data_IF_240563087348
#
_entry.id   IF_240563087348
#
_cell.length_a   1.000
_cell.length_b   1.000
_cell.length_c   1.000
_cell.angle_alpha   90.00
_cell.angle_beta   90.00
_cell.angle_gamma   90.00
#
_symmetry.space_group_name_H-M   'P 1'
#
loop_
_entity.id
_entity.type
_entity.pdbx_description
1 polymer ?
#
# COMPACT_ATOMS: atom_id res chain seq x y z
N UNK A 1 49.87 -3.47 -15.63
CA UNK A 1 48.54 -4.65 -14.54
C UNK A 1 48.45 -4.36 -13.07
N UNK A 2 48.86 -2.84 -12.73
CA UNK A 2 48.41 -2.32 -11.66
C UNK A 2 47.42 -0.53 -11.52
N UNK A 3 46.59 -0.26 -12.94
CA UNK A 3 46.57 0.76 -13.66
C UNK A 3 45.01 0.61 -13.42
N UNK A 4 44.21 -0.34 -13.47
CA UNK A 4 42.99 -0.30 -13.42
C UNK A 4 42.62 -0.51 -12.43
N UNK A 5 41.05 0.24 -12.33
CA UNK A 5 39.74 0.09 -11.91
C UNK A 5 39.72 -1.11 -10.65
N UNK A 6 39.65 -2.28 -11.04
CA UNK A 6 39.67 -3.28 -11.00
C UNK A 6 40.62 -3.96 -9.59
N UNK A 7 41.97 -3.60 -9.81
CA UNK A 7 43.17 -3.84 -9.09
C UNK A 7 42.61 -3.04 -7.76
N UNK A 8 43.03 -1.92 -7.58
CA UNK A 8 42.48 -0.74 -6.78
C UNK A 8 41.27 -1.51 -5.77
N UNK A 9 40.15 -1.60 -6.55
CA UNK A 9 39.25 -2.38 -5.75
C UNK A 9 39.16 -3.63 -5.02
N UNK A 10 40.61 -4.73 -5.07
CA UNK A 10 41.01 -5.54 -4.54
C UNK A 10 41.97 -5.11 -3.80
N UNK A 11 42.74 -4.56 -3.89
CA UNK A 11 43.74 -3.86 -2.75
C UNK A 11 42.84 -3.31 -1.84
N UNK A 12 41.79 -2.44 -1.81
CA UNK A 12 40.91 -1.84 -0.99
C UNK A 12 40.35 -2.91 -0.18
N UNK A 13 39.90 -3.56 -0.74
CA UNK A 13 39.33 -5.00 0.09
C UNK A 13 40.19 -5.75 1.25
N UNK A 14 41.58 -5.70 0.29
CA UNK A 14 42.62 -6.62 1.33
C UNK A 14 42.93 -5.51 2.37
N UNK A 15 42.80 -4.53 2.43
CA UNK A 15 43.24 -3.28 3.71
C UNK A 15 41.93 -3.66 4.38
N UNK A 16 40.62 -3.51 4.30
CA UNK A 16 40.08 -3.80 5.06
C UNK A 16 40.36 -5.40 5.65
N UNK A 17 40.25 -6.29 5.03
CA UNK A 17 40.63 -7.64 5.61
C UNK A 17 41.62 -7.78 6.63
N UNK A 18 42.41 -7.46 6.01
CA UNK A 18 43.52 -7.29 7.28
C UNK A 18 43.44 -6.80 8.38
N UNK A 19 42.80 -4.69 8.94
CA UNK A 19 42.36 -4.06 10.02
C UNK A 19 41.56 -5.54 10.51
N UNK A 20 40.31 -5.52 9.71
CA UNK A 20 38.97 -6.47 10.56
C UNK A 20 38.75 -7.91 10.30
N UNK A 21 40.10 -8.20 9.27
CA UNK A 21 39.90 -9.76 9.77
C UNK A 21 38.94 -10.02 8.73
N UNK A 22 39.43 -11.71 8.49
CA UNK A 22 37.91 -12.37 7.48
C UNK A 22 37.14 -12.46 7.94
N UNK A 23 37.24 -13.27 9.08
CA UNK A 23 35.78 -13.40 9.75
C UNK A 23 34.87 -12.39 10.27
N UNK A 24 34.98 -11.33 9.90
CA UNK A 24 34.07 -9.91 10.68
C UNK A 24 32.89 -9.65 9.04
N UNK A 25 33.45 -9.86 8.20
CA UNK A 25 32.30 -9.85 7.10
C UNK A 25 31.02 -11.18 7.17
N UNK A 26 31.46 -12.22 7.50
CA UNK A 26 30.71 -13.56 7.35
C UNK A 26 29.71 -12.89 8.68
N UNK A 27 30.26 -12.19 9.77
CA UNK A 27 29.32 -12.21 11.11
C UNK A 27 28.68 -10.88 11.26
N UNK A 28 28.89 -9.87 10.22
CA UNK A 28 28.23 -8.57 10.05
C UNK A 28 26.89 -8.94 9.06
N UNK A 29 27.38 -9.28 7.64
CA UNK A 29 26.22 -10.58 7.20
C UNK A 29 25.13 -11.68 7.62
N UNK A 30 25.38 -11.99 8.68
CA UNK A 30 24.85 -12.85 9.32
C UNK A 30 24.03 -12.03 10.14
N UNK A 31 24.56 -11.09 11.43
CA UNK A 31 23.83 -9.92 12.42
C UNK A 31 22.89 -9.26 11.44
N UNK A 32 23.20 -8.56 10.37
CA UNK A 32 22.13 -7.68 9.80
C UNK A 32 21.06 -8.66 9.17
N UNK A 33 21.31 -9.47 8.06
CA UNK A 33 20.53 -10.43 8.00
C UNK A 33 19.42 -10.84 8.78
N UNK A 34 19.84 -11.49 10.18
CA UNK A 34 19.34 -11.51 11.29
C UNK A 34 18.11 -10.36 11.52
N UNK A 35 18.96 -9.04 11.44
CA UNK A 35 17.98 -7.68 12.36
C UNK A 35 16.84 -7.76 11.08
N UNK A 36 17.41 -7.54 9.76
CA UNK A 36 16.60 -7.51 8.60
C UNK A 36 15.05 -8.33 8.70
N UNK A 37 15.34 -9.78 9.27
CA UNK A 37 14.79 -10.56 9.17
C UNK A 37 13.76 -10.85 10.25
N UNK A 38 14.38 -9.75 11.74
CA UNK A 38 12.99 -10.06 12.72
C UNK A 38 12.67 -8.31 12.32
N UNK A 39 13.00 -7.43 11.90
CA UNK A 39 12.75 -6.34 11.83
C UNK A 39 11.28 -6.47 10.55
N UNK A 40 11.43 -7.47 9.52
CA UNK A 40 10.06 -8.04 8.66
C UNK A 40 8.98 -8.72 9.51
N UNK A 41 9.49 -9.15 10.29
CA UNK A 41 8.61 -9.68 11.07
C UNK A 41 7.82 -8.94 12.01
N UNK A 42 8.57 -8.36 12.56
CA UNK A 42 8.00 -7.35 13.35
C UNK A 42 6.77 -6.15 12.94
N UNK A 43 7.23 -5.96 11.35
CA UNK A 43 6.03 -5.06 10.60
C UNK A 43 5.29 -5.54 10.33
N UNK A 44 5.38 -7.34 9.86
CA UNK A 44 3.95 -8.18 9.71
C UNK A 44 3.07 -8.23 10.56
N UNK A 45 3.92 -8.88 11.88
CA UNK A 45 2.78 -8.79 13.17
C UNK A 45 2.57 -7.35 13.73
N UNK A 46 2.70 -5.95 13.26
CA UNK A 46 2.55 -5.37 13.67
C UNK A 46 1.31 -4.47 12.63
N UNK A 47 1.53 -4.79 11.05
CA UNK A 47 0.37 -4.71 10.01
C UNK A 47 -0.86 -5.94 10.45
N UNK A 48 -0.92 -6.78 10.83
CA UNK A 48 -1.85 -7.89 11.46
C UNK A 48 -2.81 -7.43 12.41
N UNK A 49 -1.65 -6.54 14.02
CA UNK A 49 -2.46 -6.04 14.68
C UNK A 49 -2.88 -4.73 14.15
N UNK A 50 -2.76 -4.14 13.62
CA UNK A 50 -3.82 -2.96 12.98
C UNK A 50 -4.50 -3.28 12.58
N UNK A 51 -5.00 -4.18 11.97
CA UNK A 51 -5.64 -4.53 10.59
C UNK A 51 -7.17 -5.00 11.85
N UNK A 52 -6.51 -6.06 13.18
CA UNK A 52 -7.38 -6.51 14.12
C UNK A 52 -7.61 -5.55 14.73
N UNK A 53 -7.29 -4.72 15.45
CA UNK A 53 -7.34 -3.35 16.14
C UNK A 53 -8.87 -2.77 14.92
N UNK A 54 -8.39 -2.50 13.50
CA UNK A 54 -9.40 -1.72 13.38
C UNK A 54 -10.96 -2.53 12.60
N UNK A 55 -10.95 -3.93 12.53
CA UNK A 55 -12.11 -4.69 12.90
C UNK A 55 -12.46 -4.70 14.43
N UNK A 56 -11.81 -4.70 15.11
CA UNK A 56 -12.25 -4.80 16.36
C UNK A 56 -12.96 -3.24 17.10
N UNK A 57 -12.68 -2.27 16.55
CA UNK A 57 -13.28 -1.19 16.63
C UNK A 57 -14.28 -0.59 15.48
N UNK A 58 -14.54 -1.79 14.49
CA UNK A 58 -15.47 -1.70 13.98
C UNK A 58 -16.45 -2.22 14.18
N UNK A 59 -16.45 -3.37 15.01
CA UNK A 59 -17.08 -4.43 15.82
C UNK A 59 -18.39 -3.77 17.03
N UNK A 60 -17.45 -2.29 18.35
CA UNK A 60 -17.52 -1.84 19.09
C UNK A 60 -18.54 -0.34 18.61
N UNK A 61 -18.56 -0.73 17.59
CA UNK A 61 -19.74 0.37 16.93
C UNK A 61 -21.18 -0.16 16.07
N UNK A 62 -21.98 -0.38 16.61
CA UNK A 62 -23.09 -0.68 16.02
C UNK A 62 -22.92 -1.22 14.56
N UNK A 63 -23.88 -3.04 14.26
CA UNK A 63 -24.03 -3.22 12.78
C UNK A 63 -25.02 -2.07 11.75
N UNK A 64 -25.23 -2.21 10.87
CA UNK A 64 -24.11 -2.44 9.92
C UNK A 64 -23.57 -1.21 9.10
N UNK A 65 -22.24 -1.11 8.79
CA UNK A 65 -22.14 -0.60 6.74
C UNK A 65 -20.76 -0.63 6.40
N UNK A 66 -20.59 -1.80 5.93
CA UNK A 66 -19.93 -1.45 4.42
C UNK A 66 -18.62 -1.20 3.78
N UNK A 67 -17.77 -2.13 4.23
CA UNK A 67 -16.63 -1.73 3.70
C UNK A 67 -15.80 -2.89 2.56
N UNK A 68 -17.32 -3.12 1.99
CA UNK A 68 -16.82 -3.63 0.56
C UNK A 68 -16.36 -2.60 -0.53
N UNK A 69 -15.45 -2.25 -0.97
CA UNK A 69 -14.81 -1.91 -2.01
C UNK A 69 -15.29 -2.41 -3.36
N UNK A 70 -16.39 -2.97 -3.53
CA UNK A 70 -17.35 -3.72 -4.89
C UNK A 70 -17.13 -2.13 -5.74
N UNK A 71 -16.17 -2.02 -6.58
CA UNK A 71 -16.21 -1.06 -7.76
C UNK A 71 -17.80 -1.03 -8.71
N UNK A 72 -17.94 -2.09 -8.49
CA UNK A 72 -19.16 -2.46 -9.40
C UNK A 72 -20.51 -1.69 -8.70
N UNK A 73 -20.83 -1.72 -7.47
CA UNK A 73 -21.82 -1.36 -6.86
C UNK A 73 -22.14 0.78 -6.43
N UNK A 74 -21.05 0.91 -6.79
CA UNK A 74 -20.91 2.59 -6.98
C UNK A 74 -21.24 2.80 -8.50
N UNK A 75 -20.73 1.88 -9.35
CA UNK A 75 -21.34 2.59 -10.59
C UNK A 75 -22.44 2.31 -10.95
N UNK A 76 -23.45 0.98 -10.22
CA UNK A 76 -24.73 0.81 -10.26
C UNK A 76 -25.19 1.76 -9.33
N UNK A 77 -24.70 2.27 -8.45
CA UNK A 77 -25.81 3.47 -7.75
C UNK A 77 -25.34 4.80 -8.62
N UNK A 78 -24.55 5.21 -9.39
CA UNK A 78 -24.37 6.26 -10.09
C UNK A 78 -25.39 6.35 -11.22
N UNK A 79 -24.97 5.54 -11.97
CA UNK A 79 -26.40 5.17 -13.51
C UNK A 79 -27.93 5.09 -12.71
N UNK A 80 -28.32 5.17 -11.31
CA UNK A 80 -29.66 5.21 -11.11
C UNK A 80 -29.53 6.26 -11.13
N UNK A 81 -29.17 7.18 -10.57
CA UNK A 81 -29.48 8.73 -10.38
C UNK A 81 -29.29 9.37 -11.57
N UNK A 82 -28.33 8.92 -12.72
CA UNK A 82 -28.34 9.23 -13.71
C UNK A 82 -29.44 8.97 -14.55
N UNK A 83 -30.24 8.27 -14.78
CA UNK A 83 -31.97 7.90 -15.12
C UNK A 83 -32.36 9.07 -14.34
N UNK A 84 -32.54 8.76 -13.06
CA UNK A 84 -33.27 9.79 -12.26
C UNK A 84 -33.58 11.12 -12.78
N UNK A 85 -32.32 12.12 -12.65
CA UNK A 85 -32.15 13.05 -13.34
C UNK A 85 -32.56 13.45 -14.53
N UNK A 86 -32.46 12.38 -15.95
CA UNK A 86 -33.17 12.17 -17.15
C UNK A 86 -34.30 12.57 -17.03
N UNK A 87 -35.10 11.86 -16.19
CA UNK A 87 -36.67 11.70 -16.20
C UNK A 87 -36.92 12.56 -15.39
N UNK A 88 -36.48 13.71 -14.23
CA UNK A 88 -36.69 15.05 -14.35
C UNK A 88 -36.74 16.12 -14.95
N UNK A 89 -35.56 16.03 -16.11
CA UNK A 89 -35.18 17.04 -16.76
C UNK A 89 -36.30 16.65 -18.06
N UNK A 90 -36.41 15.59 -18.28
CA UNK A 90 -37.89 15.57 -19.26
C UNK A 90 -39.35 15.51 -18.45
N UNK A 91 -39.87 15.34 -17.37
CA UNK A 91 -40.79 15.80 -17.09
C UNK A 91 -40.46 17.78 -16.82
N UNK A 92 -39.63 18.18 -16.60
CA UNK A 92 -39.31 19.64 -16.36
C UNK A 92 -39.31 20.92 -17.61
N UNK A 93 -38.80 19.81 -18.67
CA UNK A 93 -38.81 20.48 -20.72
C UNK A 93 -40.56 20.07 -20.41
N UNK A 94 -41.33 18.80 -20.49
CA UNK A 94 -42.38 19.22 -20.94
C UNK A 94 -43.38 19.81 -20.40
N UNK A 95 -43.44 20.38 -18.39
CA UNK A 95 -43.72 21.56 -17.97
C UNK A 95 -43.66 22.98 -18.29
N UNK A 96 -42.45 23.10 -18.83
CA UNK A 96 -41.88 24.33 -19.81
C UNK A 96 -42.36 24.08 -21.30
N UNK A 97 -42.89 23.81 -21.69
CA UNK A 97 -43.41 23.34 -22.93
C UNK A 97 -45.15 23.62 -23.12
N UNK A 98 -45.74 23.20 -21.84
CA UNK A 98 -47.03 23.26 -21.51
C UNK A 98 -47.41 24.74 -20.83
N UNK A 99 -46.37 25.47 -20.36
CA UNK A 99 -46.16 26.55 -19.65
C UNK A 99 -46.40 27.99 -20.41
N UNK A 100 -46.25 27.74 -21.90
CA UNK A 100 -46.08 28.94 -23.11
C UNK A 100 -47.12 28.41 -24.05
N UNK A 101 -48.46 28.18 -24.03
CA UNK A 101 -49.41 28.73 -24.38
C UNK A 101 -50.75 29.71 -23.76
#
# INVERSE_FOLDING_TARGET
MFASITDIGIIIVVIILLFFGASKLPEIFRSLGKATGEFKKGQMEAEMELAKMQQSLQQQQVKPLNGQVTTTSREQELENRIKELEKELEELKKQKQQGNQ
#
